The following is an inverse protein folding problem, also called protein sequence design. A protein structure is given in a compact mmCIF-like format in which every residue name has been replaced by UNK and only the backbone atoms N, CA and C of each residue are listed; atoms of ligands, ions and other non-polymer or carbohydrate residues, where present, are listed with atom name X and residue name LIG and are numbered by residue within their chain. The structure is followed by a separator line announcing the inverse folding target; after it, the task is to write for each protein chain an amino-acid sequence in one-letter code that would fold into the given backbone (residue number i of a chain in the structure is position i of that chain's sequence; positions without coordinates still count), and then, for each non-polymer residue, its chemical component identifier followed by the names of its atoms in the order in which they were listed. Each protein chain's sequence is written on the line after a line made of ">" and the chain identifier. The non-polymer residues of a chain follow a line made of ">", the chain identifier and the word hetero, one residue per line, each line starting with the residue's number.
data_IF_848386971319
#
_entry.id   IF_848386971319
#
_cell.length_a   1.000
_cell.length_b   1.000
_cell.length_c   1.000
_cell.angle_alpha   90.00
_cell.angle_beta   90.00
_cell.angle_gamma   90.00
#
_symmetry.space_group_name_H-M   'P 1'
#
loop_
_entity.id
_entity.type
_entity.pdbx_description
1 polymer ?
#
# COMPACT_ATOMS: atom_id res chain seq x y z
N UNK A 1 -10.73 7.46 14.73
CA UNK A 1 -9.45 7.82 13.89
C UNK A 1 -10.49 7.05 12.52
N UNK A 2 -9.76 8.49 11.64
CA UNK A 2 -10.07 7.69 9.80
C UNK A 2 -8.91 6.93 9.51
N UNK A 3 -9.44 5.55 9.04
CA UNK A 3 -8.28 5.34 8.18
C UNK A 3 -8.50 4.98 6.67
N UNK A 4 -7.55 5.24 6.01
CA UNK A 4 -7.87 4.83 4.23
C UNK A 4 -6.77 3.52 4.20
N UNK A 5 -7.54 2.32 3.81
CA UNK A 5 -7.02 1.19 2.76
C UNK A 5 -7.00 1.28 1.79
N UNK A 6 -5.96 0.89 1.32
CA UNK A 6 -5.93 0.94 -0.14
C UNK A 6 -5.47 -0.46 -0.84
N UNK A 7 -5.89 -0.62 -1.29
CA UNK A 7 -6.75 -2.48 -1.81
C UNK A 7 -6.86 -3.16 -0.90
N UNK A 8 -7.93 -2.03 -0.14
CA UNK A 8 -8.87 -2.64 0.55
C UNK A 8 -10.63 -3.68 0.20
N UNK A 9 -10.44 -3.85 -0.70
CA UNK A 9 -11.62 -4.93 -1.55
C UNK A 9 -10.55 -6.04 -2.07
N UNK A 10 -9.21 -6.57 -1.68
CA UNK A 10 -8.74 -7.47 -2.01
C UNK A 10 -8.63 -8.41 -0.84
N UNK A 11 -7.68 -9.58 -0.83
CA UNK A 11 -7.77 -10.68 0.40
C UNK A 11 -7.60 -9.89 1.86
N UNK A 12 -6.03 -9.52 1.69
CA UNK A 12 -5.57 -9.14 2.74
C UNK A 12 -6.49 -7.95 3.18
N UNK A 13 -6.60 -7.08 2.68
CA UNK A 13 -6.98 -5.32 3.20
C UNK A 13 -8.27 -5.79 3.01
N UNK A 14 -9.28 -6.76 2.48
CA UNK A 14 -10.35 -6.88 3.51
C UNK A 14 -10.47 -7.48 4.82
N UNK A 15 -9.72 -8.04 5.20
CA UNK A 15 -9.72 -8.53 6.32
C UNK A 15 -9.35 -7.83 7.24
N UNK A 16 -7.98 -6.78 7.35
CA UNK A 16 -7.49 -5.34 7.86
C UNK A 16 -8.91 -4.50 7.91
N UNK A 17 -9.53 -4.44 6.95
CA UNK A 17 -10.88 -3.59 7.11
C UNK A 17 -12.01 -4.01 8.17
N UNK A 18 -12.44 -5.85 8.18
CA UNK A 18 -13.00 -5.99 9.09
C UNK A 18 -12.41 -5.62 10.92
N UNK A 19 -11.09 -6.00 11.19
CA UNK A 19 -10.33 -5.72 11.83
C UNK A 19 -10.57 -4.21 12.55
N UNK A 20 -10.25 -3.62 11.50
CA UNK A 20 -10.61 -2.01 12.07
C UNK A 20 -12.08 -1.39 12.45
N UNK A 21 -12.76 -2.13 11.53
CA UNK A 21 -14.25 -1.92 12.08
C UNK A 21 -14.75 -2.72 13.48
N UNK A 22 -14.28 -4.11 13.85
CA UNK A 22 -14.37 -4.33 14.98
C UNK A 22 -13.57 -3.52 16.52
N UNK A 23 -12.58 -3.03 16.18
CA UNK A 23 -11.81 -1.69 16.90
C UNK A 23 -12.38 -0.42 16.66
N UNK A 24 -14.03 -0.08 16.17
CA UNK A 24 -14.68 1.24 16.26
C UNK A 24 -13.74 1.91 15.11
N UNK A 25 -13.26 2.01 14.82
CA UNK A 25 -11.93 2.66 13.66
C UNK A 25 -13.04 3.54 12.34
N UNK A 26 -12.95 4.35 11.63
CA UNK A 26 -13.89 5.04 10.03
C UNK A 26 -12.80 4.36 9.12
N UNK A 27 -13.57 3.25 8.26
CA UNK A 27 -12.58 3.31 7.10
C UNK A 27 -12.88 3.20 6.14
N UNK A 28 -12.46 4.07 5.21
CA UNK A 28 -12.45 4.19 3.41
C UNK A 28 -11.58 3.42 3.14
N UNK A 29 -12.12 3.06 1.79
CA UNK A 29 -11.19 1.64 0.72
C UNK A 29 -10.67 3.15 -0.38
N UNK A 30 -9.97 2.57 -0.83
CA UNK A 30 -9.27 2.93 -2.03
C UNK A 30 -9.13 1.78 -2.78
N UNK A 31 -9.44 1.37 -4.04
CA UNK A 31 -9.25 0.13 -4.76
C UNK A 31 -9.63 0.32 -6.32
N UNK A 32 -9.04 -0.07 -7.16
CA UNK A 32 -9.10 -0.46 -8.65
C UNK A 32 -9.61 -1.39 -9.21
N UNK A 33 -10.10 -2.32 -8.11
CA UNK A 33 -10.94 -3.50 -8.87
C UNK A 33 -10.48 -4.64 -9.65
N UNK A 34 -8.93 -4.58 -9.90
CA UNK A 34 -8.34 -5.51 -10.64
C UNK A 34 -8.40 -6.58 -10.40
N UNK A 35 -8.44 -6.98 -9.01
CA UNK A 35 -8.12 -8.13 -8.28
C UNK A 35 -9.08 -8.12 -7.07
N UNK A 36 -9.54 -7.00 -6.67
CA UNK A 36 -10.19 -7.33 -5.13
C UNK A 36 -11.83 -7.42 -6.00
N UNK A 37 -12.67 -7.30 -5.20
CA UNK A 37 -14.35 -7.24 -5.29
C UNK A 37 -15.00 -6.57 -4.52
N UNK A 38 -15.91 -5.90 -5.11
CA UNK A 38 -16.58 -5.11 -4.56
C UNK A 38 -17.67 -5.62 -3.39
N UNK A 39 -18.13 -6.58 -3.81
CA UNK A 39 -19.53 -7.46 -3.05
C UNK A 39 -18.71 -7.93 -1.82
N UNK A 40 -17.45 -7.77 -1.89
CA UNK A 40 -16.59 -8.09 -0.51
C UNK A 40 -16.56 -6.94 0.56
N UNK A 41 -16.76 -5.67 0.07
CA UNK A 41 -16.75 -4.04 0.99
C UNK A 41 -17.95 -4.39 2.06
N UNK A 42 -17.63 -4.38 3.38
CA UNK A 42 -18.62 -4.11 4.22
C UNK A 42 -19.59 -3.01 4.22
N UNK A 43 -20.98 -3.64 4.82
CA UNK A 43 -22.07 -2.27 4.35
C UNK A 43 -21.63 -1.40 4.96
N UNK A 44 -21.94 0.26 4.83
CA UNK A 44 -21.50 1.30 4.94
C UNK A 44 -20.13 2.02 5.29
N UNK A 45 -19.25 0.97 4.42
CA UNK A 45 -17.77 1.42 4.58
C UNK A 45 -17.69 1.95 2.84
N UNK A 46 -17.41 3.33 2.89
CA UNK A 46 -17.02 3.83 1.61
C UNK A 46 -15.84 3.91 0.56
N UNK A 47 -16.39 3.03 -0.46
CA UNK A 47 -15.45 2.12 -1.51
C UNK A 47 -14.89 3.50 -2.74
N UNK A 48 -13.85 3.61 -2.67
CA UNK A 48 -13.55 4.62 -3.81
C UNK A 48 -12.79 3.70 -4.80
N UNK A 49 -13.21 3.52 -6.38
CA UNK A 49 -12.72 2.80 -7.29
C UNK A 49 -11.92 3.96 -8.31
N UNK A 50 -10.37 3.22 -7.92
CA UNK A 50 -9.13 4.32 -8.88
C UNK A 50 -8.22 3.60 -8.42
N UNK A 51 -7.38 4.57 -8.93
CA UNK A 51 -5.67 4.18 -8.63
C UNK A 51 -4.86 5.01 -7.49
N UNK A 52 -4.21 3.84 -6.89
CA UNK A 52 -3.26 5.13 -5.98
C UNK A 52 -2.34 6.08 -6.43
N UNK A 53 -2.08 5.73 -8.21
CA UNK A 53 -1.33 7.02 -8.62
C UNK A 53 -2.25 8.20 -8.79
N UNK A 54 -3.35 8.14 -8.74
CA UNK A 54 -4.68 9.48 -9.03
C UNK A 54 -4.21 10.68 -8.11
N UNK A 55 -3.55 11.60 -7.81
CA UNK A 55 -3.02 12.18 -6.74
C UNK A 55 -4.33 12.68 -6.04
N UNK A 56 -5.22 13.33 -7.55
CA UNK A 56 -6.20 14.75 -7.40
C UNK A 56 -7.79 13.55 -6.31
N UNK A 57 -7.69 11.97 -6.88
CA UNK A 57 -8.81 11.61 -6.62
C UNK A 57 -8.17 10.92 -4.48
N UNK A 58 -6.89 10.77 -4.32
CA UNK A 58 -6.23 10.77 -3.14
C UNK A 58 -6.51 11.86 -2.49
N UNK A 59 -6.17 12.92 -3.05
CA UNK A 59 -5.79 13.94 -2.10
C UNK A 59 -7.74 14.44 -1.83
N UNK A 60 -8.29 14.17 -2.62
CA UNK A 60 -10.16 14.31 -2.21
C UNK A 60 -10.78 13.81 -1.60
N UNK A 61 -10.33 12.18 -1.73
CA UNK A 61 -10.25 11.36 -0.24
C UNK A 61 -9.89 11.30 0.57
N UNK A 62 -8.47 11.89 1.42
CA UNK A 62 -7.60 12.32 2.67
C UNK A 62 -8.47 13.10 2.91
N UNK A 63 -9.21 14.73 2.28
CA UNK A 63 -9.50 15.32 2.88
C UNK A 63 -11.03 15.56 2.98
N UNK A 64 -11.80 14.83 2.41
CA UNK A 64 -13.22 14.16 2.71
C UNK A 64 -13.71 13.89 3.79
N UNK A 65 -12.77 13.09 4.29
CA UNK A 65 -12.94 12.07 5.46
C UNK A 65 -11.71 12.38 6.44
N UNK A 66 -11.27 13.54 6.44
CA UNK A 66 -10.19 13.89 7.34
C UNK A 66 -8.84 12.56 7.72
N UNK A 67 -8.57 12.04 7.00
CA UNK A 67 -7.85 10.51 7.03
C UNK A 67 -6.61 10.72 8.05
N UNK A 68 -6.30 10.01 9.14
CA UNK A 68 -5.40 10.53 9.62
C UNK A 68 -4.57 9.37 9.35
N UNK A 69 -4.83 8.17 9.28
CA UNK A 69 -3.54 6.60 8.87
C UNK A 69 -3.98 6.05 7.46
N UNK A 70 -3.49 5.62 7.18
CA UNK A 70 -3.15 4.66 5.98
C UNK A 70 -2.40 3.80 5.87
N UNK A 71 -2.96 2.97 4.94
CA UNK A 71 -2.92 1.21 5.25
C UNK A 71 -2.63 0.54 3.76
N UNK A 72 -1.22 0.30 3.24
CA UNK A 72 -1.11 0.35 1.57
C UNK A 72 -0.98 -1.13 1.34
N UNK A 73 -1.97 -1.77 1.08
CA UNK A 73 -2.12 -2.94 0.62
C UNK A 73 -2.09 -3.22 -1.33
N UNK A 74 -2.40 -2.15 -1.72
CA UNK A 74 -2.48 -2.46 -3.40
C UNK A 74 -1.37 -2.70 -3.91
N UNK A 75 -1.15 -3.38 -4.67
CA UNK A 75 -0.02 -3.87 -5.40
C UNK A 75 -0.62 -4.73 -6.63
N UNK A 76 0.54 -5.07 -7.51
CA UNK A 76 0.95 -5.47 -8.11
C UNK A 76 2.11 -7.25 -7.55
N UNK A 77 1.41 -8.30 -7.37
CA UNK A 77 1.74 -9.23 -6.22
C UNK A 77 2.68 -10.54 -6.62
N UNK A 78 2.57 -10.88 -8.05
CA UNK A 78 3.05 -12.01 -9.07
C UNK A 78 4.37 -12.20 -9.33
N UNK A 79 4.84 -13.05 -8.69
CA UNK A 79 6.09 -12.81 -9.01
C UNK A 79 6.45 -12.98 -10.39
N UNK A 80 6.79 -13.65 -10.84
CA UNK A 80 7.05 -14.35 -12.20
C UNK A 80 6.25 -13.33 -13.23
N UNK A 81 5.03 -12.51 -13.25
CA UNK A 81 4.52 -12.03 -14.00
C UNK A 81 5.06 -10.17 -13.81
N UNK A 82 5.97 -10.16 -12.87
CA UNK A 82 7.56 -9.05 -12.54
C UNK A 82 8.22 -9.20 -13.25
N UNK A 83 8.34 -10.55 -13.70
CA UNK A 83 10.12 -10.92 -14.59
C UNK A 83 9.90 -10.72 -15.94
N UNK A 84 8.38 -10.83 -16.31
CA UNK A 84 7.60 -10.36 -17.57
C UNK A 84 7.13 -9.22 -18.42
N UNK A 85 7.28 -8.20 -17.09
CA UNK A 85 6.60 -7.03 -17.10
C UNK A 85 7.17 -6.29 -16.36
N UNK A 86 8.75 -5.98 -16.18
CA UNK A 86 8.88 -5.33 -14.97
C UNK A 86 8.43 -3.82 -15.07
N UNK A 87 8.46 -2.81 -15.57
CA UNK A 87 8.17 -1.71 -16.43
C UNK A 87 6.73 -1.16 -15.80
N UNK A 88 5.64 -2.58 -16.00
CA UNK A 88 4.35 -2.06 -15.40
C UNK A 88 4.43 -2.70 -13.81
N UNK A 89 5.31 -3.52 -13.59
CA UNK A 89 5.73 -3.54 -11.71
C UNK A 89 6.00 -2.78 -11.07
N UNK A 90 6.84 -1.50 -11.40
CA UNK A 90 7.58 -0.09 -11.13
C UNK A 90 6.82 0.54 -11.27
N UNK A 91 5.77 0.58 -12.37
CA UNK A 91 4.73 1.41 -12.60
C UNK A 91 3.96 1.85 -11.54
N UNK A 92 3.30 0.34 -11.47
CA UNK A 92 2.01 0.26 -10.37
C UNK A 92 2.64 0.27 -8.88
N UNK A 93 3.66 -0.26 -8.13
CA UNK A 93 4.07 -0.84 -7.43
C UNK A 93 4.67 0.49 -6.76
N UNK A 94 5.76 1.15 -7.94
CA UNK A 94 6.80 2.25 -7.07
C UNK A 94 6.55 3.75 -7.65
N UNK A 95 6.21 4.06 -8.66
CA UNK A 95 5.87 5.35 -8.90
C UNK A 95 4.40 5.57 -8.46
N UNK A 96 3.52 5.06 -8.63
CA UNK A 96 1.86 5.27 -7.73
C UNK A 96 2.52 5.03 -6.43
N UNK A 97 2.92 4.58 -5.56
CA UNK A 97 3.59 4.43 -4.53
C UNK A 97 4.13 5.95 -3.83
N UNK A 98 4.49 6.04 -4.84
CA UNK A 98 5.25 7.39 -5.29
C UNK A 98 4.00 8.48 -4.42
N UNK A 99 3.08 8.60 -5.53
CA UNK A 99 2.11 9.30 -6.07
C UNK A 99 1.47 9.42 -4.54
N UNK A 100 1.12 8.09 -4.09
CA UNK A 100 0.07 8.03 -3.13
C UNK A 100 1.03 8.88 -2.09
N UNK A 101 1.93 8.44 -1.42
CA UNK A 101 3.18 8.94 -0.66
C UNK A 101 3.31 10.58 -0.43
N UNK A 102 3.46 11.53 -1.62
CA UNK A 102 3.28 12.40 -2.16
C UNK A 102 1.65 12.92 -1.71
N UNK A 103 0.48 12.42 -1.72
CA UNK A 103 -0.38 12.74 -1.67
C UNK A 103 -1.05 12.44 0.30
N UNK A 104 0.11 11.61 0.35
CA UNK A 104 -0.87 11.23 1.99
C UNK A 104 -0.10 12.59 3.03
N UNK A 105 1.32 12.87 2.39
CA UNK A 105 2.50 14.16 3.53
C UNK A 105 1.73 15.21 3.05
N UNK A 106 1.29 16.12 1.44
CA UNK A 106 0.67 16.70 1.82
C UNK A 106 -0.96 17.26 2.23
N UNK A 107 -1.10 15.97 2.62
CA UNK A 107 -2.67 15.61 3.50
C UNK A 107 -2.75 15.49 5.18
N UNK A 108 -1.54 16.00 5.67
CA UNK A 108 -1.44 15.53 6.62
C UNK A 108 -1.55 14.39 7.43
N UNK A 109 -1.48 12.89 6.53
CA UNK A 109 -1.96 11.81 7.36
C UNK A 109 -0.52 11.87 7.88
N UNK A 110 -0.58 11.09 8.92
CA UNK A 110 0.49 11.12 10.38
C UNK A 110 0.84 9.72 10.57
N UNK A 111 0.61 8.48 10.20
CA UNK A 111 0.98 7.42 10.28
C UNK A 111 0.56 6.72 8.79
N UNK A 112 1.88 5.92 8.21
CA UNK A 112 1.38 5.25 7.34
C UNK A 112 1.95 3.77 7.38
N UNK A 113 1.20 2.83 7.28
CA UNK A 113 1.77 1.20 7.29
C UNK A 113 1.78 0.51 5.70
N UNK A 114 2.64 -0.13 5.23
CA UNK A 114 2.86 -0.49 3.81
C UNK A 114 3.15 -1.81 4.13
N UNK A 115 2.41 -3.02 3.60
CA UNK A 115 2.32 -4.25 2.89
C UNK A 115 3.63 -4.02 2.25
N UNK A 116 5.10 -4.54 2.96
CA UNK A 116 6.00 -5.28 1.87
C UNK A 116 6.25 -6.69 2.07
N UNK A 117 7.49 -7.24 1.79
CA UNK A 117 7.17 -8.86 1.45
C UNK A 117 8.50 -9.36 1.97
N UNK A 118 8.66 -10.36 2.17
CA UNK A 118 10.13 -10.68 2.61
C UNK A 118 11.10 -11.36 1.41
N UNK A 119 10.66 -11.17 0.02
CA UNK A 119 11.15 -11.20 -1.40
C UNK A 119 12.55 -9.71 -1.69
N UNK A 120 11.81 -8.69 -0.38
CA UNK A 120 13.02 -7.92 -0.22
C UNK A 120 14.81 -8.21 0.08
N UNK A 121 14.56 -9.72 0.70
CA UNK A 121 16.10 -10.03 1.00
C UNK A 121 16.39 -10.73 0.16
N UNK A 122 15.95 -11.83 -1.02
CA UNK A 122 16.30 -11.84 -1.90
C UNK A 122 16.28 -13.26 -1.46
N UNK A 123 17.53 -14.19 -1.92
CA UNK A 123 17.77 -16.06 -1.34
C UNK A 123 18.99 -15.19 0.43
N UNK A 124 18.31 -15.41 1.09
CA UNK A 124 19.07 -14.93 2.58
C UNK A 124 20.26 -16.23 2.53
N UNK A 125 21.55 -16.22 3.35
CA UNK A 125 22.39 -17.10 3.74
C UNK A 125 22.26 -17.47 5.11
N UNK A 126 21.18 -16.94 5.48
CA UNK A 126 21.08 -18.31 6.99
C UNK A 126 19.29 -18.12 7.07
N UNK A 127 18.83 -19.18 7.80
CA UNK A 127 17.75 -18.88 8.21
C UNK A 127 17.07 -19.10 9.89
N UNK A 128 16.12 -18.85 10.36
CA UNK A 128 15.59 -17.20 10.01
C UNK A 128 15.87 -16.49 9.50
N UNK A 129 15.16 -15.78 8.67
CA UNK A 129 15.78 -14.02 8.13
C UNK A 129 15.25 -13.38 9.31
N UNK A 130 16.43 -12.48 9.57
CA UNK A 130 16.07 -10.84 11.07
C UNK A 130 15.57 -10.17 9.94
N UNK A 131 14.97 -9.08 10.97
CA UNK A 131 14.70 -8.02 10.15
C UNK A 131 15.57 -6.99 9.69
N UNK A 132 16.98 -7.26 10.68
CA UNK A 132 18.42 -6.44 10.07
C UNK A 132 18.77 -7.07 8.95
N UNK A 133 18.74 -8.14 8.38
CA UNK A 133 19.35 -9.14 7.31
C UNK A 133 19.45 -8.07 5.79
N UNK A 134 20.38 -7.90 5.18
CA UNK A 134 20.99 -7.85 4.28
C UNK A 134 19.35 -7.93 3.51
N UNK A 135 19.39 -6.83 2.68
CA UNK A 135 17.95 -6.78 1.45
C UNK A 135 18.90 -6.68 0.40
N UNK A 136 18.27 -7.79 -0.68
CA UNK A 136 18.81 -7.98 -1.67
C UNK A 136 18.21 -8.68 -2.61
N UNK A 137 16.94 -8.16 -2.76
CA UNK A 137 15.83 -8.45 -4.32
C UNK A 137 15.88 -9.10 -5.51
N UNK A 138 15.92 -10.06 -5.80
CA UNK A 138 16.17 -10.91 -6.72
C UNK A 138 15.23 -10.64 -8.18
N UNK A 139 13.86 -10.22 -7.79
CA UNK A 139 13.25 -9.88 -8.78
C UNK A 139 12.67 -8.29 -8.67
N UNK A 140 11.81 -8.08 -9.78
CA UNK A 140 11.25 -7.00 -10.42
C UNK A 140 10.36 -6.37 -8.71
N UNK A 141 9.06 -7.74 -9.17
CA UNK A 141 8.23 -7.49 -7.79
C UNK A 141 9.14 -6.52 -6.47
N UNK A 142 10.03 -7.72 -5.88
CA UNK A 142 10.86 -7.61 -4.58
C UNK A 142 11.35 -6.38 -4.40
N UNK A 143 12.11 -5.88 -5.79
CA UNK A 143 12.92 -4.46 -5.80
C UNK A 143 11.72 -3.39 -6.08
N UNK A 144 10.51 -2.98 -6.37
CA UNK A 144 9.31 -2.29 -6.45
C UNK A 144 9.09 -2.10 -5.15
N UNK A 145 8.84 -2.98 -4.18
CA UNK A 145 8.46 -3.07 -2.54
C UNK A 145 9.65 -2.65 -1.96
N UNK A 146 11.23 -2.97 -1.99
CA UNK A 146 11.89 -2.25 -1.59
C UNK A 146 12.28 -1.10 -1.81
N UNK A 147 11.86 -0.21 -2.53
CA UNK A 147 11.92 0.86 -3.28
C UNK A 147 10.71 1.76 -2.68
N UNK A 148 9.84 1.58 -2.37
CA UNK A 148 8.78 1.93 -1.59
C UNK A 148 9.34 2.55 0.17
N UNK A 149 9.93 1.13 0.47
CA UNK A 149 10.18 1.42 1.87
C UNK A 149 11.75 2.29 2.27
N UNK A 150 12.01 2.49 0.74
CA UNK A 150 13.20 3.39 0.92
C UNK A 150 12.44 4.76 0.72
N UNK A 151 11.63 5.05 -0.35
CA UNK A 151 11.22 6.67 0.06
C UNK A 151 10.19 6.82 1.18
N UNK A 152 9.34 5.75 1.88
CA UNK A 152 8.46 6.24 3.22
C UNK A 152 9.68 6.45 4.09
N UNK A 153 10.68 6.22 4.25
CA UNK A 153 11.78 6.07 4.98
C UNK A 153 12.31 7.19 4.82
N UNK A 154 12.35 7.57 3.75
CA UNK A 154 12.84 9.19 3.49
C UNK A 154 11.77 10.47 3.69
N UNK A 155 10.74 9.97 3.17
CA UNK A 155 9.58 10.83 3.70
C UNK A 155 9.26 10.76 5.22
N UNK A 156 9.59 10.08 5.76
CA UNK A 156 9.39 10.29 7.28
C UNK A 156 10.65 11.24 7.81
N UNK A 157 11.47 10.87 7.54
CA UNK A 157 12.19 11.26 8.05
C UNK A 157 12.76 12.98 7.32
N UNK A 158 12.09 13.23 6.76
CA UNK A 158 11.46 14.76 5.93
C UNK A 158 10.50 15.80 6.45
N UNK A 159 9.81 14.68 7.07
CA UNK A 159 8.11 15.37 7.27
C UNK A 159 7.53 14.86 8.87
N UNK A 160 8.11 13.78 9.30
CA UNK A 160 7.45 13.86 10.61
C UNK A 160 6.87 12.36 10.43
#
# INVERSE_FOLDING_TARGET
>A
MTVLVTGGAGYIGSHMVLELLDRGDEVVILDNLSTGVEWGVPAGVRLYVGETGDQSLVSAVIRAHDVQSLIHFAASIVVPDSVSDPLGYYHNNTVNSRALIEAAVKGGVRHMIFSSTAAVYGTPDRMPIGEDDRMNPESPYGMSKLMTEVMLRHASEAHG
#
